data_IF_494767692081
#
_entry.id   IF_494767692081
#
_cell.length_a   1.000
_cell.length_b   1.000
_cell.length_c   1.000
_cell.angle_alpha   90.00
_cell.angle_beta   90.00
_cell.angle_gamma   90.00
#
_symmetry.space_group_name_H-M   'P 1'
#
loop_
_entity.id
_entity.type
_entity.pdbx_description
1 polymer ?
#
# COMPACT_ATOMS: atom_id res chain seq x y z
N UNK A 1 28.04 -21.02 18.17
CA UNK A 1 27.69 -19.64 19.21
C UNK A 1 26.61 -19.13 18.35
N UNK A 2 25.15 -18.38 18.62
CA UNK A 2 24.25 -17.41 18.20
C UNK A 2 24.87 -16.42 17.53
N UNK A 3 24.61 -15.85 16.47
CA UNK A 3 25.18 -14.73 16.04
C UNK A 3 24.10 -13.31 16.62
N UNK A 4 24.88 -12.32 17.60
CA UNK A 4 24.12 -11.07 17.90
C UNK A 4 23.14 -10.57 16.73
N UNK A 5 22.17 -10.29 16.95
CA UNK A 5 21.23 -9.45 16.32
C UNK A 5 22.17 -8.03 16.21
N UNK A 6 22.14 -7.81 14.73
CA UNK A 6 22.75 -6.10 14.13
C UNK A 6 21.30 -5.35 14.59
N UNK A 7 22.16 -4.40 16.07
CA UNK A 7 21.39 -3.05 16.58
C UNK A 7 21.50 -2.47 15.44
N UNK A 8 20.43 -1.33 15.49
CA UNK A 8 20.21 0.12 14.96
C UNK A 8 21.85 0.80 15.08
N UNK A 9 22.07 0.59 15.90
CA UNK A 9 23.23 1.46 16.32
C UNK A 9 24.74 0.68 15.73
N UNK A 10 24.50 -0.01 14.79
CA UNK A 10 26.19 -0.49 14.60
C UNK A 10 27.04 0.49 13.44
N UNK A 11 28.13 0.72 13.07
CA UNK A 11 28.55 1.82 12.74
C UNK A 11 28.63 1.01 10.86
N UNK A 12 28.35 2.28 10.05
CA UNK A 12 27.84 1.75 8.70
C UNK A 12 29.20 1.14 7.89
N UNK A 13 29.31 -0.06 7.32
CA UNK A 13 30.57 -0.44 6.69
C UNK A 13 31.36 0.43 5.72
N UNK A 14 32.61 0.42 5.33
CA UNK A 14 33.41 1.23 5.07
C UNK A 14 32.82 1.43 3.22
N UNK A 15 32.32 0.27 2.44
CA UNK A 15 31.61 0.41 1.36
C UNK A 15 30.11 0.88 1.19
N UNK A 16 29.35 0.85 2.22
CA UNK A 16 28.13 2.09 2.46
C UNK A 16 28.57 2.66 2.58
N UNK A 17 29.31 3.52 3.26
CA UNK A 17 29.91 4.71 3.50
C UNK A 17 30.29 5.57 2.45
N UNK A 18 31.45 4.88 1.43
CA UNK A 18 31.81 5.30 0.19
C UNK A 18 30.39 5.11 -0.45
N UNK A 19 29.94 4.52 -1.03
CA UNK A 19 28.24 4.62 -1.72
C UNK A 19 27.64 6.13 -0.94
N UNK A 20 27.28 6.37 0.03
CA UNK A 20 26.78 7.13 0.64
C UNK A 20 27.62 8.76 0.22
N UNK A 21 28.62 8.62 -0.21
CA UNK A 21 29.86 9.79 -0.05
C UNK A 21 29.49 10.03 -2.08
N UNK A 22 29.07 8.78 -2.62
CA UNK A 22 29.42 8.45 -3.98
C UNK A 22 28.25 9.37 -4.50
N UNK A 23 26.89 9.13 -3.65
CA UNK A 23 25.44 9.42 -4.18
C UNK A 23 25.02 11.00 -3.90
N UNK A 24 26.26 11.39 -2.11
CA UNK A 24 26.47 12.77 -2.41
C UNK A 24 26.86 13.89 -3.52
N UNK A 25 27.96 13.10 -3.76
CA UNK A 25 28.73 13.74 -5.01
C UNK A 25 27.91 13.67 -6.50
N UNK A 26 26.79 12.71 -6.08
CA UNK A 26 25.97 12.67 -8.15
C UNK A 26 26.63 11.68 -8.68
N UNK A 27 27.89 10.92 -8.03
CA UNK A 27 28.62 9.48 -8.59
C UNK A 27 27.73 8.35 -8.61
N UNK A 28 26.69 8.59 -8.90
CA UNK A 28 25.62 7.11 -8.93
C UNK A 28 26.42 5.34 -8.83
N UNK A 29 26.80 6.07 -10.22
CA UNK A 29 27.91 4.75 -11.05
C UNK A 29 29.08 3.85 -9.68
N UNK A 30 29.61 4.86 -9.15
CA UNK A 30 30.53 4.41 -8.44
C UNK A 30 29.52 3.91 -6.67
N UNK A 31 28.54 4.82 -6.62
CA UNK A 31 27.66 4.34 -5.46
C UNK A 31 27.33 3.03 -5.37
N UNK A 32 26.96 2.43 -6.75
CA UNK A 32 26.26 1.28 -6.97
C UNK A 32 27.47 0.04 -6.68
N UNK A 33 28.76 0.40 -7.45
CA UNK A 33 29.93 -0.14 -7.44
C UNK A 33 30.60 -0.39 -5.67
N UNK A 34 30.38 0.60 -5.17
CA UNK A 34 30.75 0.18 -3.86
C UNK A 34 30.01 -0.53 -2.76
N UNK A 35 28.55 -0.57 -3.28
CA UNK A 35 27.46 -1.72 -2.88
C UNK A 35 27.58 -2.79 -3.15
N UNK A 36 28.00 -3.05 -4.21
CA UNK A 36 28.44 -4.36 -5.22
C UNK A 36 29.70 -4.72 -4.68
N UNK A 37 30.85 -4.17 -4.24
CA UNK A 37 31.69 -4.60 -2.92
C UNK A 37 31.52 -4.59 -2.28
N UNK A 38 30.94 -4.18 -1.14
CA UNK A 38 30.41 -4.63 0.20
C UNK A 38 29.31 -6.42 0.33
N UNK A 39 27.94 -6.36 -0.87
CA UNK A 39 28.01 -7.48 -1.08
C UNK A 39 28.59 -8.73 -1.01
N UNK A 40 29.88 -8.42 -1.95
CA UNK A 40 30.85 -9.33 -2.72
C UNK A 40 31.83 -9.90 -1.09
N UNK A 41 31.84 -9.29 0.19
CA UNK A 41 31.95 -9.28 0.99
C UNK A 41 31.45 -9.56 2.18
N UNK A 42 30.05 -9.97 1.60
CA UNK A 42 28.61 -10.28 2.49
C UNK A 42 28.23 -9.29 3.42
N UNK A 43 28.77 -8.41 3.35
CA UNK A 43 27.65 -6.94 3.90
C UNK A 43 26.41 -7.47 3.59
N UNK A 44 25.66 -7.39 4.64
CA UNK A 44 24.10 -7.45 4.69
C UNK A 44 23.70 -5.92 4.13
N UNK A 45 24.18 -5.08 5.22
CA UNK A 45 23.32 -3.81 4.58
C UNK A 45 23.88 -3.09 3.33
N UNK A 46 24.87 -3.26 2.57
CA UNK A 46 25.50 -3.04 1.33
C UNK A 46 24.31 -4.04 0.35
N UNK A 47 23.89 -5.02 0.14
CA UNK A 47 23.44 -6.22 -0.02
C UNK A 47 21.83 -5.35 -0.26
N UNK A 48 21.59 -5.31 0.70
CA UNK A 48 20.00 -4.48 1.25
C UNK A 48 19.72 -3.36 0.47
N UNK A 49 20.50 -2.35 0.59
CA UNK A 49 20.78 -1.07 -0.08
C UNK A 49 20.87 -1.09 -1.97
N UNK A 50 21.69 -2.15 -2.54
CA UNK A 50 21.35 -2.65 -3.56
C UNK A 50 20.24 -3.40 -4.35
N UNK A 51 19.65 -4.38 -3.58
CA UNK A 51 18.20 -5.20 -3.93
C UNK A 51 17.07 -3.72 -4.11
N UNK A 52 17.41 -2.76 -2.90
CA UNK A 52 16.62 -1.30 -2.81
C UNK A 52 16.00 -0.63 -3.87
N UNK A 53 17.95 -0.02 -4.63
CA UNK A 53 18.11 0.69 -5.93
C UNK A 53 17.13 -0.54 -6.79
N UNK A 54 17.81 -1.30 -6.97
CA UNK A 54 17.40 -2.25 -8.38
C UNK A 54 16.06 -2.79 -7.97
N UNK A 55 14.70 -2.64 -7.21
CA UNK A 55 13.88 -2.88 -7.17
C UNK A 55 12.60 -1.66 -7.68
N UNK A 56 13.36 -0.42 -7.22
CA UNK A 56 12.66 0.54 -7.70
C UNK A 56 13.20 1.70 -8.89
N UNK A 57 14.72 0.95 -8.97
CA UNK A 57 15.25 1.87 -10.20
C UNK A 57 15.85 3.27 -9.67
N UNK A 58 16.18 3.80 -8.38
CA UNK A 58 16.66 4.68 -7.91
C UNK A 58 18.01 4.66 -8.29
N UNK A 59 18.56 5.70 -9.03
CA UNK A 59 19.88 5.51 -9.12
C UNK A 59 21.03 4.50 -9.66
N UNK A 60 19.97 3.35 -10.30
CA UNK A 60 20.49 2.28 -10.85
C UNK A 60 18.86 1.88 -11.77
N UNK A 61 19.87 1.08 -13.00
CA UNK A 61 18.81 0.13 -13.90
C UNK A 61 17.74 -0.49 -12.86
N UNK A 62 16.74 -0.21 -13.29
CA UNK A 62 15.33 -1.44 -12.98
C UNK A 62 15.50 -2.37 -12.68
N UNK A 63 15.99 -3.60 -12.11
CA UNK A 63 16.11 -4.78 -12.08
C UNK A 63 15.88 -5.88 -11.10
N UNK A 64 14.31 -5.95 -10.90
CA UNK A 64 13.40 -6.47 -9.83
C UNK A 64 13.72 -7.69 -9.44
N UNK A 65 14.07 -8.92 -10.32
CA UNK A 65 14.24 -10.38 -10.00
C UNK A 65 15.85 -10.19 -9.63
N UNK A 66 16.63 -9.52 -9.82
CA UNK A 66 17.85 -9.31 -9.02
C UNK A 66 18.10 -8.98 -7.77
N UNK A 67 17.13 -7.50 -7.88
CA UNK A 67 16.87 -7.13 -6.59
C UNK A 67 15.86 -8.31 -5.50
N UNK A 68 15.31 -8.85 -5.83
CA UNK A 68 14.24 -9.68 -4.91
C UNK A 68 15.21 -11.18 -4.57
N UNK A 69 15.95 -11.30 -5.56
CA UNK A 69 17.41 -12.31 -4.84
C UNK A 69 18.09 -11.59 -3.96
N UNK A 70 18.71 -10.41 -4.13
CA UNK A 70 19.58 -10.12 -3.18
C UNK A 70 18.59 -9.54 -1.72
N UNK A 71 17.45 -9.01 -2.02
CA UNK A 71 16.96 -9.25 -0.80
C UNK A 71 16.89 -10.45 0.10
N UNK A 72 16.19 -11.65 -0.63
CA UNK A 72 16.65 -12.79 0.05
C UNK A 72 17.50 -13.11 0.40
N UNK A 73 19.02 -12.90 -0.35
CA UNK A 73 20.10 -13.14 0.13
C UNK A 73 20.52 -12.44 1.43
N UNK A 74 20.17 -11.04 1.51
CA UNK A 74 20.43 -10.22 2.61
C UNK A 74 19.51 -10.59 3.86
N UNK A 75 18.55 -11.22 3.57
CA UNK A 75 17.23 -11.86 4.64
C UNK A 75 18.47 -12.95 5.32
N UNK A 76 18.49 -13.96 4.29
CA UNK A 76 19.29 -15.21 4.77
C UNK A 76 20.80 -15.28 6.23
N UNK A 77 21.02 -13.69 5.49
CA UNK A 77 22.52 -13.71 6.13
C UNK A 77 21.90 -12.80 7.79
N UNK A 78 20.79 -12.86 7.63
CA UNK A 78 20.20 -11.87 9.19
C UNK A 78 19.88 -10.58 8.75
N UNK A 79 19.74 -10.02 7.97
CA UNK A 79 19.02 -8.70 7.38
C UNK A 79 17.79 -8.83 7.68
N UNK A 80 17.21 -7.67 8.76
CA UNK A 80 15.67 -7.39 9.18
C UNK A 80 15.28 -6.59 8.22
N UNK A 81 15.66 -5.58 8.09
CA UNK A 81 15.11 -4.81 6.74
C UNK A 81 15.02 -5.57 5.49
N UNK A 82 15.64 -6.43 5.05
CA UNK A 82 15.55 -7.43 4.03
C UNK A 82 14.43 -8.19 4.59
N UNK A 83 14.58 -8.94 5.85
CA UNK A 83 13.02 -9.26 5.96
C UNK A 83 11.79 -9.25 5.67
N UNK A 84 11.85 -7.96 6.09
CA UNK A 84 10.56 -6.76 6.02
C UNK A 84 10.27 -6.67 4.66
N UNK A 85 11.17 -6.11 3.91
CA UNK A 85 10.84 -5.96 2.62
C UNK A 85 10.96 -7.52 1.17
N UNK A 86 10.99 -8.53 1.80
CA UNK A 86 10.81 -10.10 1.34
C UNK A 86 9.53 -10.32 1.63
N UNK A 87 9.16 -10.31 3.36
CA UNK A 87 7.69 -10.32 3.18
C UNK A 87 6.22 -9.76 2.50
N UNK A 88 6.81 -8.53 1.73
CA UNK A 88 6.20 -7.67 0.85
C UNK A 88 6.37 -8.39 -0.72
N UNK A 89 7.51 -8.64 -0.62
CA UNK A 89 7.92 -9.27 -2.14
C UNK A 89 7.07 -10.78 -2.82
N UNK A 90 6.89 -11.39 -1.43
CA UNK A 90 6.39 -12.55 -1.06
C UNK A 90 4.71 -12.73 -1.21
N UNK A 91 4.31 -11.50 -0.59
CA UNK A 91 2.43 -11.45 -0.34
C UNK A 91 2.37 -10.51 -2.17
N UNK A 92 3.00 -10.03 -2.47
CA UNK A 92 2.55 -9.80 -3.94
C UNK A 92 2.80 -10.85 -5.03
N UNK A 93 3.47 -12.09 -5.06
CA UNK A 93 3.77 -12.98 -5.67
C UNK A 93 4.95 -12.39 -6.44
N UNK A 94 5.96 -11.70 -6.27
CA UNK A 94 7.21 -11.67 -7.06
C UNK A 94 8.23 -12.24 -6.48
N UNK A 95 8.12 -13.36 -6.26
CA UNK A 95 8.20 -14.53 -5.94
C UNK A 95 7.84 -15.81 -5.80
N UNK A 96 8.31 -16.90 -7.13
CA UNK A 96 7.66 -18.07 -7.39
C UNK A 96 7.66 -19.18 -6.13
N UNK A 97 6.74 -19.81 -5.79
CA UNK A 97 7.12 -21.02 -4.66
C UNK A 97 6.42 -20.62 -3.43
N UNK A 98 6.41 -18.99 -3.42
CA UNK A 98 6.06 -18.21 -2.11
C UNK A 98 4.55 -17.69 -2.14
N UNK A 99 4.29 -17.43 -0.88
CA UNK A 99 2.58 -16.84 -1.18
C UNK A 99 2.83 -16.26 0.40
N UNK A 100 1.30 -15.44 0.24
CA UNK A 100 0.81 -14.72 1.73
C UNK A 100 1.47 -15.56 2.92
N UNK A 101 1.59 -16.70 3.48
CA UNK A 101 1.92 -17.48 4.52
C UNK A 101 3.65 -17.23 4.60
N UNK A 102 4.34 -17.33 3.51
CA UNK A 102 5.66 -17.62 3.39
C UNK A 102 5.96 -15.76 4.01
N UNK A 103 5.29 -15.04 3.46
CA UNK A 103 5.26 -13.61 3.52
C UNK A 103 5.05 -13.53 5.22
N UNK A 104 4.29 -13.93 5.97
CA UNK A 104 4.15 -13.58 7.37
C UNK A 104 5.06 -14.43 8.47
N UNK A 105 5.71 -15.20 8.00
CA UNK A 105 6.82 -15.44 8.45
C UNK A 105 8.12 -14.65 8.11
N UNK A 106 8.10 -14.57 6.97
CA UNK A 106 9.32 -13.40 6.84
C UNK A 106 8.96 -11.88 7.86
N UNK A 107 7.99 -11.50 7.56
CA UNK A 107 7.59 -10.42 8.94
C UNK A 107 7.54 -11.02 10.21
N UNK A 108 7.45 -12.33 10.42
CA UNK A 108 8.01 -12.54 12.05
C UNK A 108 9.44 -12.73 12.41
N UNK A 109 10.30 -13.06 11.24
CA UNK A 109 12.08 -13.04 11.45
C UNK A 109 12.49 -11.19 11.48
N UNK A 110 11.38 -10.54 10.27
CA UNK A 110 12.05 -9.12 10.56
C UNK A 110 11.82 -8.85 12.15
N UNK A 111 10.87 -9.41 12.70
CA UNK A 111 10.41 -8.72 14.06
C UNK A 111 11.37 -9.03 15.53
N UNK A 112 11.63 -10.21 14.79
CA UNK A 112 12.29 -11.27 16.11
C UNK A 112 13.75 -10.91 15.97
N UNK A 113 14.58 -9.99 14.80
CA UNK A 113 15.93 -9.49 14.35
C UNK A 113 15.83 -7.64 15.14
N UNK A 114 14.52 -7.67 15.32
CA UNK A 114 14.51 -6.23 16.51
C UNK A 114 14.00 -5.04 15.09
N UNK A 115 13.36 -5.62 13.45
CA UNK A 115 12.40 -4.14 12.90
C UNK A 115 11.24 -3.98 13.73
N UNK A 116 11.75 -2.43 13.61
CA UNK A 116 10.51 -1.45 14.81
C UNK A 116 9.17 -1.83 13.79
N UNK A 117 9.42 -1.59 13.00
CA UNK A 117 8.01 -1.67 11.41
C UNK A 117 7.73 -3.17 11.52
N UNK A 118 8.28 -4.56 11.62
CA UNK A 118 7.93 -5.26 11.93
C UNK A 118 7.12 -5.63 12.34
N UNK A 119 7.48 -5.39 13.89
CA UNK A 119 7.37 -5.42 15.14
C UNK A 119 5.86 -4.50 15.41
N UNK A 120 5.71 -3.21 14.84
CA UNK A 120 4.37 -3.06 15.04
C UNK A 120 3.26 -3.49 13.90
N UNK A 121 3.47 -4.01 12.88
CA UNK A 121 2.92 -4.29 12.24
C UNK A 121 1.94 -5.66 12.25
N UNK A 122 2.96 -6.29 13.16
CA UNK A 122 2.20 -7.72 13.52
C UNK A 122 1.03 -7.28 14.77
N UNK A 123 1.60 -5.92 15.86
CA UNK A 123 1.17 -5.59 16.61
C UNK A 123 -0.87 -5.62 16.32
N UNK A 124 -0.50 -4.66 15.09
CA UNK A 124 -1.96 -3.68 14.41
C UNK A 124 -2.65 -5.52 13.39
N UNK A 125 -1.91 -6.38 13.02
CA UNK A 125 -2.18 -7.52 12.47
C UNK A 125 -3.02 -8.63 13.15
N UNK A 126 -2.49 -8.72 14.27
CA UNK A 126 -2.96 -9.62 15.42
C UNK A 126 -4.49 -9.44 16.10
N UNK A 127 -5.02 -7.89 15.83
CA UNK A 127 -6.18 -7.87 16.07
C UNK A 127 -7.02 -7.97 15.06
N UNK A 128 -7.92 -9.28 15.64
CA UNK A 128 -9.43 -9.41 15.13
C UNK A 128 -9.55 -8.62 13.81
N UNK A 129 -10.38 -9.11 13.12
CA UNK A 129 -11.24 -8.23 11.64
C UNK A 129 -12.57 -8.19 12.31
N UNK A 130 -12.81 -9.18 12.83
CA UNK A 130 -14.25 -8.83 13.42
C UNK A 130 -14.05 -8.89 14.95
N UNK A 131 -15.32 -8.63 15.84
CA UNK A 131 -14.97 -8.43 17.42
C UNK A 131 -15.24 -9.94 17.53
N UNK A 132 -14.16 -10.55 18.46
CA UNK A 132 -14.85 -11.87 18.85
C UNK A 132 -16.21 -12.09 20.12
N UNK A 133 -17.08 -12.64 19.32
CA UNK A 133 -18.23 -12.58 20.38
C UNK A 133 -17.27 -12.76 21.98
N UNK A 134 -17.53 -11.87 23.05
CA UNK A 134 -17.01 -12.24 23.96
C UNK A 134 -16.86 -13.61 24.95
N UNK A 135 -15.31 -13.52 24.43
CA UNK A 135 -14.42 -14.42 25.51
C UNK A 135 -13.80 -13.70 27.06
N UNK A 136 -14.21 -13.26 27.88
CA UNK A 136 -13.33 -12.54 28.98
C UNK A 136 -11.98 -13.70 29.01
N UNK A 137 -11.44 -12.45 29.28
CA UNK A 137 -10.18 -13.16 29.11
C UNK A 137 -8.61 -11.55 28.60
N UNK A 138 -9.58 -10.41 28.86
CA UNK A 138 -8.37 -9.70 28.40
C UNK A 138 -7.53 -9.65 29.95
N UNK A 139 -6.40 -10.97 29.84
CA UNK A 139 -5.72 -10.81 31.47
C UNK A 139 -4.94 -9.24 30.40
N UNK A 140 -4.34 -8.57 31.36
CA UNK A 140 -3.74 -7.59 31.55
C UNK A 140 -2.43 -8.14 32.12
N UNK A 141 -1.71 -8.96 31.53
CA UNK A 141 -0.48 -9.35 32.13
C UNK A 141 0.71 -8.06 31.04
N UNK A 142 1.32 -7.95 32.93
CA UNK A 142 2.76 -7.01 32.31
C UNK A 142 3.27 -7.14 31.21
N UNK A 143 4.22 -6.91 30.52
CA UNK A 143 4.46 -6.88 29.19
C UNK A 143 6.15 -8.09 29.58
N UNK A 144 6.19 -9.01 29.58
CA UNK A 144 7.62 -10.16 29.13
C UNK A 144 8.08 -9.42 27.90
N UNK A 145 9.08 -9.38 27.17
CA UNK A 145 8.97 -8.61 25.74
C UNK A 145 7.94 -9.42 24.93
N UNK A 146 7.82 -9.28 23.95
CA UNK A 146 6.35 -9.66 22.75
C UNK A 146 6.91 -11.08 22.62
N UNK A 147 5.92 -11.52 22.88
CA UNK A 147 6.58 -13.20 21.39
C UNK A 147 5.96 -12.94 20.63
N UNK A 148 7.04 -12.48 19.30
CA UNK A 148 6.62 -12.24 17.59
C UNK A 148 6.19 -13.08 17.16
N UNK A 149 6.36 -14.58 17.37
CA UNK A 149 5.99 -16.12 16.56
C UNK A 149 4.33 -16.35 17.74
N UNK A 150 4.03 -15.61 18.51
CA UNK A 150 3.08 -15.52 19.18
C UNK A 150 1.97 -15.11 18.96
N UNK A 151 2.20 -13.57 18.50
CA UNK A 151 1.70 -12.87 17.98
C UNK A 151 1.22 -12.72 15.67
N UNK A 152 2.45 -13.81 15.65
CA UNK A 152 2.17 -13.82 13.84
C UNK A 152 1.45 -15.02 14.13
N UNK A 153 1.44 -16.27 15.00
CA UNK A 153 0.00 -16.91 14.84
C UNK A 153 -1.53 -16.34 14.84
N UNK A 154 -1.69 -15.17 15.53
CA UNK A 154 -3.04 -14.63 15.99
C UNK A 154 -3.28 -13.95 14.97
N UNK A 155 -2.43 -13.48 13.53
CA UNK A 155 -2.81 -13.06 11.94
C UNK A 155 -3.82 -14.31 11.46
N UNK A 156 -5.45 -13.53 11.03
CA UNK A 156 -5.75 -14.70 10.38
C UNK A 156 -5.95 -14.26 9.19
N UNK A 157 -5.12 -15.02 8.58
CA UNK A 157 -4.53 -14.74 6.89
C UNK A 157 -6.11 -14.93 6.21
N UNK A 158 -6.44 -16.07 6.49
CA UNK A 158 -7.99 -16.14 5.69
C UNK A 158 -8.69 -15.23 5.84
N UNK A 159 -8.79 -14.90 6.90
CA UNK A 159 -9.62 -13.66 6.69
C UNK A 159 -9.79 -12.15 6.49
N UNK A 160 -8.49 -12.05 5.88
CA UNK A 160 -8.02 -10.81 4.56
C UNK A 160 -8.00 -11.41 3.35
N UNK A 161 -7.86 -12.54 3.13
CA UNK A 161 -8.34 -13.26 1.60
C UNK A 161 -9.88 -14.07 1.29
N UNK A 162 -10.46 -13.56 2.16
CA UNK A 162 -12.32 -14.04 2.37
C UNK A 162 -12.96 -12.85 1.76
N UNK A 163 -13.93 -11.99 0.94
CA UNK A 163 -14.72 -11.02 1.22
C UNK A 163 -15.76 -11.09 2.24
N UNK A 164 -15.89 -9.39 3.39
CA UNK A 164 -17.09 -9.96 3.81
C UNK A 164 -18.15 -9.61 3.31
N UNK A 165 -19.02 -9.61 4.60
CA UNK A 165 -20.74 -9.37 4.07
C UNK A 165 -20.73 -8.30 3.31
N UNK A 166 -21.39 -7.71 2.43
CA UNK A 166 -21.45 -6.53 1.58
C UNK A 166 -23.00 -6.23 1.14
N UNK A 167 -23.26 -4.77 0.64
CA UNK A 167 -24.42 -4.44 0.57
C UNK A 167 -24.25 -3.56 -0.78
N UNK A 168 -25.03 -4.04 -1.70
CA UNK A 168 -25.27 -3.13 -3.20
C UNK A 168 -25.94 -2.04 -2.88
N UNK A 169 -25.03 -0.55 -3.26
CA UNK A 169 -25.77 0.67 -3.46
C UNK A 169 -26.57 1.13 -4.74
N UNK A 170 -25.94 0.31 -5.50
CA UNK A 170 -26.55 0.45 -7.36
C UNK A 170 -26.34 -0.85 -7.67
N UNK A 171 -27.19 -1.82 -8.32
CA UNK A 171 -26.72 -2.90 -9.78
C UNK A 171 -25.93 -2.57 -10.74
N UNK A 172 -25.94 -1.27 -11.09
CA UNK A 172 -25.85 -0.48 -12.84
C UNK A 172 -26.04 0.34 -12.55
N UNK A 173 -24.35 1.16 -12.73
CA UNK A 173 -23.51 0.86 -12.27
C UNK A 173 -23.25 -0.31 -10.83
N UNK A 174 -22.42 -1.27 -10.94
CA UNK A 174 -22.22 -1.61 -9.54
C UNK A 174 -21.24 -1.05 -8.32
N UNK A 175 -22.12 -0.80 -7.81
CA UNK A 175 -21.71 0.37 -6.25
C UNK A 175 -21.93 -0.85 -5.03
N UNK A 176 -20.82 -0.88 -4.14
CA UNK A 176 -20.69 -2.30 -3.05
C UNK A 176 -20.09 -1.41 -2.35
N UNK A 177 -20.78 -1.65 -0.79
CA UNK A 177 -19.63 -1.24 0.40
C UNK A 177 -19.98 -2.56 1.25
N UNK A 178 -18.68 -2.98 2.16
CA UNK A 178 -17.75 -3.44 2.94
C UNK A 178 -17.85 -3.64 4.45
N UNK A 179 -19.55 -3.18 5.05
CA UNK A 179 -18.87 -2.75 6.45
C UNK A 179 -17.89 -2.81 7.23
N UNK A 180 -17.48 -3.95 7.95
CA UNK A 180 -16.02 -4.40 8.08
C UNK A 180 -14.90 -4.91 7.25
N UNK A 181 -14.49 -3.96 6.56
CA UNK A 181 -13.50 -4.29 6.00
C UNK A 181 -12.27 -4.35 6.46
N UNK A 182 -11.74 -2.91 6.93
CA UNK A 182 -10.42 -3.10 8.24
C UNK A 182 -10.94 -2.68 9.48
N UNK A 183 -10.43 -3.05 10.16
CA UNK A 183 -10.11 -2.70 11.63
C UNK A 183 -9.66 -1.56 12.06
N UNK A 184 -9.64 -0.80 12.69
CA UNK A 184 -9.64 0.70 13.24
C UNK A 184 -8.20 0.82 13.26
N UNK A 185 -7.46 -0.33 13.94
CA UNK A 185 -6.15 -0.02 14.23
C UNK A 185 -5.33 -0.32 12.64
N UNK A 186 -5.61 -0.78 11.73
CA UNK A 186 -5.06 -0.97 9.96
C UNK A 186 -5.50 0.65 9.97
N UNK A 187 -6.73 0.93 10.28
CA UNK A 187 -6.86 1.86 9.59
C UNK A 187 -5.79 3.39 10.10
N UNK A 188 -5.89 3.37 11.42
CA UNK A 188 -4.90 3.88 12.35
C UNK A 188 -3.45 3.84 11.74
N UNK A 189 -3.10 3.36 11.28
CA UNK A 189 -1.84 2.21 10.59
C UNK A 189 -1.59 3.36 9.07
N UNK A 190 -2.41 2.92 8.11
CA UNK A 190 -2.53 3.61 7.19
C UNK A 190 -2.36 5.08 7.40
N UNK A 191 -2.98 5.82 8.28
CA UNK A 191 -3.07 7.14 8.34
C UNK A 191 -1.62 7.83 8.98
N UNK A 192 -1.06 6.89 10.14
CA UNK A 192 0.13 7.64 10.14
C UNK A 192 1.05 7.04 9.05
N UNK A 193 1.13 5.90 8.73
CA UNK A 193 1.78 5.88 7.14
C UNK A 193 1.69 7.03 5.98
N UNK A 194 0.77 7.27 6.03
CA UNK A 194 0.49 8.62 5.13
C UNK A 194 0.97 10.24 5.54
N UNK A 195 0.99 10.41 6.92
CA UNK A 195 0.61 11.85 7.48
C UNK A 195 1.70 12.45 7.45
N UNK A 196 3.23 11.65 7.14
CA UNK A 196 4.65 12.98 7.52
C UNK A 196 4.75 12.37 5.50
N UNK A 197 4.20 12.23 4.83
CA UNK A 197 4.29 11.86 3.30
C UNK A 197 3.31 12.58 2.29
N UNK A 198 2.23 13.33 2.91
CA UNK A 198 1.31 14.12 1.99
C UNK A 198 1.96 15.32 1.33
N UNK A 199 1.54 15.17 0.28
CA UNK A 199 1.38 16.36 -0.70
C UNK A 199 0.68 16.89 -1.56
N UNK A 200 0.38 17.65 -1.90
CA UNK A 200 -0.79 18.41 -2.68
C UNK A 200 -1.14 17.38 -3.70
N UNK A 201 -2.27 17.00 -3.75
CA UNK A 201 -2.58 16.16 -4.86
C UNK A 201 -3.06 16.82 -6.42
N UNK A 202 -2.21 15.81 -7.13
CA UNK A 202 -1.57 16.40 -8.43
C UNK A 202 -2.60 15.87 -9.41
N UNK A 203 -3.36 16.54 -10.13
CA UNK A 203 -3.70 15.77 -11.82
C UNK A 203 -3.03 16.17 -13.15
N UNK A 204 -2.83 14.49 -13.38
CA UNK A 204 -2.35 14.58 -15.02
C UNK A 204 -3.25 15.71 -15.92
N UNK A 205 -2.65 16.23 -16.73
CA UNK A 205 -3.45 17.15 -17.20
C UNK A 205 -2.68 17.13 -19.37
N UNK A 206 -3.72 15.80 -19.75
CA UNK A 206 -3.80 15.19 -20.38
C UNK A 206 -3.56 16.07 -21.96
N UNK A 207 -3.23 17.34 -21.99
CA UNK A 207 -3.91 18.59 -22.96
C UNK A 207 -1.90 19.07 -23.17
N UNK A 208 -1.58 19.46 -21.75
CA UNK A 208 -0.33 19.98 -21.84
C UNK A 208 0.95 18.62 -21.53
N UNK A 209 0.57 17.61 -21.28
CA UNK A 209 1.09 16.17 -20.84
C UNK A 209 2.22 16.64 -19.57
N UNK A 210 1.13 17.52 -18.60
CA UNK A 210 2.29 17.60 -17.16
C UNK A 210 1.04 17.38 -16.14
N UNK A 211 1.74 17.20 -14.80
CA UNK A 211 1.62 16.78 -13.78
C UNK A 211 1.29 18.50 -12.82
N UNK A 212 0.04 18.68 -13.01
CA UNK A 212 -0.59 19.86 -11.99
C UNK A 212 -1.61 19.83 -11.22
N UNK A 213 -1.01 20.89 -10.48
CA UNK A 213 -2.31 21.31 -8.75
C UNK A 213 -3.82 21.74 -9.42
N UNK A 214 -4.58 21.60 -9.46
CA UNK A 214 -5.98 21.84 -10.18
C UNK A 214 -7.39 22.73 -8.73
N UNK A 215 -8.14 23.81 -9.26
CA UNK A 215 -8.74 24.21 -8.25
C UNK A 215 -10.07 23.06 -7.86
N UNK A 216 -10.57 22.58 -8.66
CA UNK A 216 -11.06 20.88 -8.94
C UNK A 216 -10.54 20.25 -7.85
N UNK A 217 -9.62 20.06 -7.03
CA UNK A 217 -8.97 18.98 -6.58
C UNK A 217 -8.06 19.76 -5.27
N UNK A 218 -8.63 19.71 -4.09
CA UNK A 218 -7.75 20.80 -3.42
C UNK A 218 -7.16 19.79 -1.88
N UNK A 219 -7.61 18.23 -1.83
CA UNK A 219 -7.04 17.40 -0.74
C UNK A 219 -5.45 17.36 -1.28
N UNK A 220 -4.64 16.32 0.11
CA UNK A 220 -3.61 15.91 -0.30
C UNK A 220 -3.35 14.23 -0.16
N UNK A 221 -2.62 14.42 -0.85
CA UNK A 221 -1.99 12.29 -1.45
C UNK A 221 -0.99 12.15 -0.89
N UNK A 222 -1.01 11.00 -0.47
CA UNK A 222 0.28 9.83 0.07
C UNK A 222 0.29 8.82 -1.09
N UNK A 223 0.65 8.63 -1.83
CA UNK A 223 1.24 7.24 -2.66
C UNK A 223 2.38 6.37 -2.42
N UNK A 224 2.08 5.16 -2.06
CA UNK A 224 2.73 4.30 -1.43
C UNK A 224 3.91 3.49 -2.53
N UNK A 225 5.21 3.66 -3.04
CA UNK A 225 5.85 2.93 -4.09
C UNK A 225 5.89 1.79 -3.29
N UNK A 226 6.87 0.61 -4.05
CA UNK A 226 6.94 -0.80 -3.59
C UNK A 226 7.97 -0.49 -2.53
N UNK A 227 8.85 -0.14 -2.41
CA UNK A 227 9.77 0.52 -1.46
C UNK A 227 8.69 0.99 0.18
N UNK A 228 7.81 1.79 0.06
CA UNK A 228 7.12 2.27 0.71
C UNK A 228 5.70 1.22 1.18
N UNK A 229 5.42 0.34 0.22
CA UNK A 229 4.34 -0.33 0.81
C UNK A 229 5.32 -1.66 1.84
N UNK A 230 4.17 -2.12 2.61
CA UNK A 230 4.52 -2.80 3.76
C UNK A 230 3.23 -3.81 3.62
N UNK A 231 3.54 -5.17 4.67
CA UNK A 231 2.58 -5.94 4.36
C UNK A 231 1.05 -5.98 4.67
N UNK A 232 0.97 -5.13 5.79
CA UNK A 232 -0.40 -4.07 6.24
C UNK A 232 -0.82 -3.44 4.60
N UNK A 233 -0.45 -2.93 4.15
CA UNK A 233 -0.87 -2.43 2.65
C UNK A 233 -1.23 -3.52 1.97
N UNK A 234 -0.14 -4.51 1.55
CA UNK A 234 -0.23 -5.92 0.51
C UNK A 234 -1.82 -6.47 1.04
N UNK A 235 -2.13 -6.81 2.34
CA UNK A 235 -3.06 -7.43 3.16
C UNK A 235 -4.65 -6.48 2.51
N UNK A 236 -4.38 -5.56 2.65
CA UNK A 236 -5.66 -4.33 2.40
C UNK A 236 -5.78 -4.90 1.21
N UNK A 237 -4.45 -4.39 0.43
CA UNK A 237 -4.86 -4.86 -0.97
C UNK A 237 -5.65 -5.89 -1.25
N UNK A 238 -5.19 -7.11 -1.00
CA UNK A 238 -5.26 -8.74 -1.23
C UNK A 238 -7.15 -8.74 -0.70
N UNK A 239 -6.85 -7.84 0.06
CA UNK A 239 -8.90 -8.42 0.84
C UNK A 239 -9.39 -7.69 -0.33
N UNK A 240 -9.22 -6.48 -1.14
CA UNK A 240 -9.93 -5.60 -1.98
C UNK A 240 -9.86 -6.77 -3.41
N UNK A 241 -8.96 -6.86 -3.65
CA UNK A 241 -8.78 -8.49 -4.72
C UNK A 241 -9.52 -9.27 -4.66
N UNK A 242 -9.78 -10.43 -3.10
CA UNK A 242 -10.66 -10.91 -2.83
C UNK A 242 -12.21 -10.52 -3.14
N UNK A 243 -12.45 -9.04 -2.65
CA UNK A 243 -13.87 -8.78 -2.45
C UNK A 243 -14.36 -8.53 -3.87
N UNK A 244 -13.05 -8.19 -5.05
CA UNK A 244 -13.22 -8.22 -6.94
C UNK A 244 -13.22 -9.16 -7.63
N UNK A 245 -12.61 -10.05 -7.20
CA UNK A 245 -12.65 -11.49 -7.69
C UNK A 245 -11.58 -11.35 -9.04
N UNK A 246 -10.34 -10.23 -8.35
CA UNK A 246 -9.50 -9.77 -9.58
C UNK A 246 -8.26 -9.86 -9.33
N UNK A 247 -6.67 -10.34 -10.08
CA UNK A 247 -6.03 -10.44 -9.61
C UNK A 247 -5.22 -9.24 -8.60
N UNK A 248 -4.38 -9.61 -7.67
CA UNK A 248 -3.54 -8.46 -7.54
C UNK A 248 -2.75 -7.49 -8.34
N UNK A 249 -2.21 -8.10 -9.29
CA UNK A 249 -1.25 -7.53 -10.57
C UNK A 249 -2.16 -6.50 -11.36
N UNK A 250 -3.53 -6.30 -11.13
CA UNK A 250 -4.04 -5.36 -11.83
C UNK A 250 -4.51 -4.05 -10.90
N UNK A 251 -3.44 -4.21 -9.40
CA UNK A 251 -3.81 -2.54 -8.73
C UNK A 251 -2.84 -1.80 -9.33
N UNK A 252 -3.23 -0.39 -9.10
CA UNK A 252 -2.53 0.66 -9.00
C UNK A 252 -1.44 0.93 -7.67
N UNK A 253 -0.20 1.50 -7.30
CA UNK A 253 0.13 1.63 -5.94
C UNK A 253 -0.97 2.55 -5.20
N UNK A 254 -1.02 1.84 -3.80
CA UNK A 254 -2.04 2.30 -3.21
C UNK A 254 -1.30 3.51 -2.96
N UNK A 255 -2.85 4.59 -2.65
CA UNK A 255 -2.72 5.56 -2.45
C UNK A 255 -3.79 6.43 -1.32
N UNK A 256 -2.91 7.16 -0.11
CA UNK A 256 -4.16 7.33 0.88
C UNK A 256 -4.70 8.98 0.49
N UNK A 257 -5.62 9.40 0.96
CA UNK A 257 -6.28 10.77 0.40
C UNK A 257 -6.65 11.24 1.76
N UNK A 258 -6.42 12.59 2.16
CA UNK A 258 -6.56 13.86 2.92
C UNK A 258 -6.66 15.09 2.58
N UNK A 259 -8.32 15.00 3.47
CA UNK A 259 -9.05 16.22 3.60
C UNK A 259 -8.93 16.87 4.56
N UNK A 260 -8.61 18.28 4.27
CA UNK A 260 -8.63 19.31 5.68
C UNK A 260 -10.25 19.98 5.37
N UNK A 261 -11.18 20.09 5.87
CA UNK A 261 -12.06 21.16 5.98
C UNK A 261 -12.00 22.03 4.63
N UNK A 262 -12.83 21.88 4.09
CA UNK A 262 -13.36 22.70 2.99
C UNK A 262 -12.24 22.56 1.28
N UNK A 263 -11.64 21.52 1.68
CA UNK A 263 -11.12 20.42 0.63
C UNK A 263 -12.06 19.74 0.40
N UNK A 264 -11.82 19.58 -1.23
CA UNK A 264 -12.58 18.39 -2.07
C UNK A 264 -11.96 18.28 -3.05
N UNK A 265 -12.76 16.75 -4.10
CA UNK A 265 -12.64 16.97 -5.08
C UNK A 265 -13.82 16.90 -5.98
N UNK A 266 -13.84 17.88 -7.02
CA UNK A 266 -15.91 18.00 -7.87
C UNK A 266 -15.59 16.51 -8.30
N UNK A 267 -17.15 17.10 -8.60
CA UNK A 267 -17.45 16.43 -9.59
C UNK A 267 -16.20 15.37 -11.16
N UNK A 268 -15.89 14.37 -11.10
CA UNK A 268 -14.72 13.41 -12.06
C UNK A 268 -15.18 12.27 -12.24
N UNK A 269 -14.53 11.97 -13.26
CA UNK A 269 -14.32 10.41 -13.58
C UNK A 269 -13.24 9.73 -13.03
N UNK A 270 -13.18 8.12 -12.89
CA UNK A 270 -11.93 7.59 -12.11
C UNK A 270 -11.01 7.00 -13.47
N UNK A 271 -12.07 6.69 -14.62
CA UNK A 271 -11.25 5.96 -15.81
C UNK A 271 -10.86 6.95 -16.95
N UNK A 272 -9.59 6.63 -17.48
CA UNK A 272 -9.08 7.46 -18.06
C UNK A 272 -10.03 7.53 -19.88
N UNK A 273 -9.92 8.82 -19.54
CA UNK A 273 -11.05 9.17 -21.36
C UNK A 273 -10.28 9.04 -22.05
N UNK A 274 -10.63 7.59 -22.80
CA UNK A 274 -10.06 7.54 -24.05
C UNK A 274 -10.55 8.24 -25.54
N UNK A 275 -11.08 9.47 -25.62
CA UNK A 275 -11.15 10.38 -26.00
C UNK A 275 -10.15 11.42 -26.22
N UNK A 276 -9.06 11.33 -25.53
CA UNK A 276 -8.18 11.98 -25.46
C UNK A 276 -6.64 11.22 -25.90
N UNK A 277 -5.94 11.95 -26.82
CA UNK A 277 -5.39 11.02 -27.66
C UNK A 277 -4.03 11.46 -26.82
N UNK A 278 -3.47 11.57 -26.04
CA UNK A 278 -2.83 11.41 -24.79
C UNK A 278 -2.86 10.38 -23.93
N UNK A 279 -3.74 9.97 -23.40
CA UNK A 279 -4.44 9.06 -22.55
C UNK A 279 -4.88 7.36 -23.37
N UNK A 280 -4.76 7.63 -24.45
CA UNK A 280 -4.36 6.15 -25.62
C UNK A 280 -3.84 5.70 -25.19
N UNK A 281 -2.13 6.34 -25.40
CA UNK A 281 -1.25 5.55 -25.15
C UNK A 281 -0.98 4.90 -23.66
N UNK A 282 -1.53 5.65 -22.85
CA UNK A 282 -1.50 5.17 -21.20
C UNK A 282 -2.52 3.92 -21.09
N UNK A 283 -3.64 4.00 -21.74
CA UNK A 283 -4.82 3.02 -21.71
C UNK A 283 -4.10 1.59 -22.44
N UNK A 284 -2.97 2.04 -23.75
CA UNK A 284 -2.78 1.01 -24.59
C UNK A 284 -1.48 0.40 -23.62
N UNK A 285 -0.74 0.89 -22.99
CA UNK A 285 0.56 0.67 -21.79
C UNK A 285 -0.14 0.04 -21.10
N UNK A 286 -1.15 0.37 -20.06
CA UNK A 286 -1.53 -0.11 -18.53
C UNK A 286 -2.75 0.30 -18.83
N UNK A 287 -3.69 0.27 -19.59
CA UNK A 287 -5.07 -1.02 -19.77
C UNK A 287 -5.87 0.20 -18.79
N UNK A 288 -7.03 0.36 -19.04
CA UNK A 288 -8.16 1.17 -18.53
C UNK A 288 -7.93 0.69 -17.08
N UNK A 289 -8.36 1.65 -16.11
CA UNK A 289 -9.10 1.58 -15.32
C UNK A 289 -11.12 1.40 -14.91
N UNK A 290 -11.11 0.12 -14.19
CA UNK A 290 -12.29 -0.82 -14.16
C UNK A 290 -13.01 -0.45 -13.47
N UNK A 291 -12.49 -0.17 -11.87
CA UNK A 291 -12.84 -0.15 -10.56
C UNK A 291 -11.71 0.53 -9.62
N UNK A 292 -12.76 1.68 -9.34
CA UNK A 292 -12.01 2.04 -7.65
C UNK A 292 -12.88 1.56 -6.77
N UNK A 293 -11.44 1.20 -5.87
CA UNK A 293 -12.11 0.72 -4.50
C UNK A 293 -11.73 2.06 -3.16
N UNK A 294 -12.42 2.05 -2.32
CA UNK A 294 -11.95 3.44 -1.52
C UNK A 294 -12.11 2.68 0.06
N UNK A 295 -11.00 3.24 0.75
CA UNK A 295 -11.61 2.39 2.34
C UNK A 295 -11.33 3.62 3.45
N UNK A 296 -12.89 4.25 4.20
CA UNK A 296 -12.61 5.02 4.97
C UNK A 296 -11.79 4.59 6.44
N UNK A 297 -10.68 5.73 6.16
CA UNK A 297 -10.22 5.51 7.99
C UNK A 297 -10.40 6.08 8.94
N UNK A 298 -11.16 6.56 8.74
CA UNK A 298 -11.69 7.98 10.24
C UNK A 298 -13.53 8.34 9.31
N UNK A 299 -14.15 8.39 10.59
CA UNK A 299 -15.53 9.04 10.17
C UNK A 299 -15.99 10.11 11.48
N UNK A 300 -15.08 10.47 12.18
CA UNK A 300 -14.89 11.64 13.11
C UNK A 300 -15.01 13.11 12.73
N UNK A 301 -16.01 13.54 11.38
CA UNK A 301 -16.58 14.24 11.05
C UNK A 301 -17.49 14.44 10.27
N UNK A 302 -18.24 15.48 10.31
CA UNK A 302 -19.34 15.86 9.67
C UNK A 302 -19.10 15.99 8.13
N UNK A 303 -20.29 15.69 7.39
CA UNK A 303 -20.79 15.55 5.75
C UNK A 303 -19.45 14.58 5.22
N UNK A 304 -18.59 14.93 4.53
CA UNK A 304 -17.49 14.72 3.60
C UNK A 304 -17.86 13.20 2.84
N UNK A 305 -19.13 13.30 1.89
CA UNK A 305 -19.68 11.91 1.56
C UNK A 305 -19.01 11.60 -0.18
N UNK A 306 -19.02 10.66 -0.74
CA UNK A 306 -18.74 9.88 -1.46
C UNK A 306 -20.01 10.16 -2.51
N UNK A 307 -20.42 11.22 -3.46
CA UNK A 307 -21.36 11.54 -3.57
C UNK A 307 -21.39 10.90 -5.47
N UNK A 308 -22.51 10.38 -5.86
CA UNK A 308 -22.89 9.91 -7.27
C UNK A 308 -23.77 10.72 -7.79
N UNK A 309 -23.45 12.03 -8.35
CA UNK A 309 -24.69 12.84 -8.63
C UNK A 309 -25.82 11.97 -9.98
N UNK A 310 -25.27 11.43 -10.94
CA UNK A 310 -25.96 10.43 -11.68
C UNK A 310 -26.73 9.56 -11.13
N UNK A 311 -26.39 8.74 -10.54
CA UNK A 311 -27.07 7.50 -9.83
C UNK A 311 -27.90 8.10 -8.06
N UNK A 312 -28.00 9.33 -7.86
CA UNK A 312 -28.75 10.05 -6.71
C UNK A 312 -28.15 9.64 -5.19
N UNK A 313 -26.97 8.77 -5.04
CA UNK A 313 -26.45 8.32 -4.24
C UNK A 313 -25.37 9.20 -3.36
N UNK A 314 -25.34 8.98 -2.16
CA UNK A 314 -24.57 10.17 -1.19
C UNK A 314 -24.08 9.27 -0.16
N UNK A 315 -22.71 9.04 0.01
CA UNK A 315 -22.51 7.91 0.77
C UNK A 315 -20.95 8.11 1.83
N UNK A 316 -21.73 8.29 3.70
CA UNK A 316 -20.88 8.42 3.86
C UNK A 316 -20.46 7.45 4.87
N UNK A 317 -19.26 6.81 4.36
CA UNK A 317 -18.38 5.63 4.80
C UNK A 317 -18.20 5.73 6.40
N UNK A 318 -18.29 4.85 7.00
CA UNK A 318 -17.54 4.61 8.41
C UNK A 318 -16.73 4.18 8.50
N UNK A 319 -15.93 4.25 9.73
CA UNK A 319 -14.22 4.12 10.31
C UNK A 319 -14.18 2.49 9.46
N UNK A 320 -13.17 1.79 8.71
CA UNK A 320 -12.89 0.86 8.25
C UNK A 320 -14.08 0.42 7.11
N UNK A 321 -14.65 0.89 6.81
CA UNK A 321 -15.63 0.25 6.09
C UNK A 321 -15.25 0.26 4.40
N UNK A 322 -15.27 -0.33 3.47
CA UNK A 322 -14.87 -0.49 2.17
C UNK A 322 -15.40 -0.15 0.79
N UNK A 323 -15.73 0.86 0.47
CA UNK A 323 -16.89 1.08 -0.74
C UNK A 323 -15.68 0.97 -2.29
N UNK A 324 -17.00 -0.01 -3.09
CA UNK A 324 -16.21 0.05 -4.66
C UNK A 324 -17.27 0.79 -5.66
N UNK A 325 -16.77 0.53 -6.88
CA UNK A 325 -17.68 0.67 -7.73
C UNK A 325 -16.87 0.23 -8.98
N UNK A 326 -17.86 -0.15 -10.08
CA UNK A 326 -17.06 -0.26 -11.52
C UNK A 326 -17.39 1.02 -12.57
N UNK A 327 -16.26 1.25 -12.47
CA UNK A 327 -15.88 2.35 -14.03
C UNK A 327 -16.22 2.05 -15.41
N UNK A 328 -16.57 0.64 -15.52
CA UNK A 328 -16.58 0.01 -16.85
C UNK A 328 -17.85 -0.42 -17.28
N UNK A 329 -18.21 -0.40 -18.37
CA UNK A 329 -19.50 -1.15 -18.94
C UNK A 329 -18.99 -2.51 -19.16
N UNK A 330 -19.88 -3.87 -19.70
CA UNK A 330 -19.41 -5.20 -20.11
C UNK A 330 -18.96 -5.16 -21.47
N UNK A 331 -18.82 -4.38 -22.00
CA UNK A 331 -18.04 -4.21 -23.25
C UNK A 331 -16.64 -3.65 -23.45
N UNK A 332 -16.59 -3.08 -22.35
CA UNK A 332 -15.28 -2.71 -21.62
C UNK A 332 -14.92 -1.15 -22.28
N UNK A 333 -15.96 -0.81 -22.32
CA UNK A 333 -16.49 1.34 -22.65
C UNK A 333 -16.41 1.88 -21.08
N UNK A 334 -16.15 3.04 -20.79
CA UNK A 334 -16.41 3.65 -19.73
C UNK A 334 -17.93 4.12 -19.28
N UNK A 335 -18.09 4.08 -17.67
CA UNK A 335 -19.52 4.35 -17.69
C UNK A 335 -19.30 5.45 -17.02
N UNK A 336 -20.04 6.25 -18.36
CA UNK A 336 -20.50 7.65 -17.56
C UNK A 336 -21.08 8.06 -16.37
N UNK A 337 -22.37 6.76 -16.05
CA UNK A 337 -23.08 7.33 -14.71
C UNK A 337 -21.92 7.22 -13.25
N UNK A 338 -20.70 6.56 -13.46
CA UNK A 338 -20.36 7.01 -12.27
C UNK A 338 -18.89 7.77 -11.85
N UNK A 339 -20.18 9.38 -12.89
CA UNK A 339 -19.65 10.53 -12.23
C UNK A 339 -19.60 10.68 -10.62
N UNK A 340 -18.69 10.88 -10.20
CA UNK A 340 -18.86 11.28 -8.22
C UNK A 340 -17.90 12.24 -7.69
N UNK A 341 -17.91 12.62 -6.66
CA UNK A 341 -17.29 13.65 -6.26
C UNK A 341 -16.46 13.13 -4.38
N UNK A 342 -15.82 13.97 -3.91
CA UNK A 342 -15.44 13.49 -3.04
C UNK A 342 -15.67 14.54 -1.63
N UNK A 343 -16.96 15.28 -1.43
CA UNK A 343 -17.62 16.42 -0.51
C UNK A 343 -16.13 16.73 0.39
N UNK A 344 -16.69 18.37 0.69
CA UNK A 344 -15.96 18.53 1.82
C UNK A 344 -15.79 18.54 3.37
N UNK A 345 -15.16 17.34 3.98
CA UNK A 345 -15.88 17.19 5.52
C UNK A 345 -15.38 18.80 6.37
N UNK A 346 -16.53 18.60 7.59
CA UNK A 346 -17.19 20.11 8.16
C UNK A 346 -17.09 19.45 9.51
N UNK A 347 -16.55 19.93 10.46
CA UNK A 347 -16.15 19.60 11.44
C UNK A 347 -15.15 18.48 11.95
N UNK A 348 -14.26 18.08 11.12
CA UNK A 348 -13.19 17.52 11.33
C UNK A 348 -12.10 17.06 9.98
N UNK A 349 -11.17 16.30 9.89
CA UNK A 349 -10.53 15.95 8.95
C UNK A 349 -11.17 14.46 8.34
N UNK A 350 -10.86 14.61 6.61
CA UNK A 350 -11.20 12.57 6.38
C UNK A 350 -9.94 12.24 5.95
N UNK A 351 -9.96 11.31 5.86
CA UNK A 351 -8.96 10.06 5.62
C UNK A 351 -9.58 9.15 4.67
N UNK A 352 -8.82 8.96 3.79
CA UNK A 352 -9.45 7.48 2.89
C UNK A 352 -8.40 6.82 1.96
N UNK A 353 -8.09 5.41 1.41
CA UNK A 353 -7.42 4.83 0.83
C UNK A 353 -8.82 4.85 -0.65
N UNK A 354 -7.54 5.54 -1.06
CA UNK A 354 -8.05 5.30 -3.14
C UNK A 354 -7.41 4.08 -3.22
N UNK A 355 -7.94 3.17 -4.57
CA UNK A 355 -7.45 2.25 -4.99
C UNK A 355 -7.71 2.29 -6.63
N UNK A 356 -7.23 2.56 -7.44
CA UNK A 356 -7.38 1.85 -9.13
C UNK A 356 -7.07 0.55 -9.28
N UNK A 357 -8.06 -0.31 -9.98
CA UNK A 357 -7.67 -1.76 -10.45
C UNK A 357 -8.11 -1.55 -11.84
N UNK A 358 -7.07 -1.71 -12.65
CA UNK A 358 -7.03 -1.82 -14.27
C UNK A 358 -7.51 -2.97 -14.69
N UNK A 359 -7.66 -3.03 -16.01
CA UNK A 359 -8.22 -3.86 -16.86
C UNK A 359 -6.71 -5.08 -17.09
N UNK A 360 -5.62 -4.89 -16.95
CA UNK A 360 -4.71 -5.78 -17.17
C UNK A 360 -3.69 -5.77 -15.98
N UNK A 361 -2.82 -6.71 -16.10
CA UNK A 361 -1.26 -6.18 -15.06
C UNK A 361 -0.92 -5.17 -15.06
N UNK A 362 -0.39 -4.15 -13.85
CA UNK A 362 0.25 -3.28 -14.32
C UNK A 362 2.03 -3.25 -14.10
N UNK A 363 2.06 -4.27 -13.41
CA UNK A 363 3.23 -5.25 -13.11
C UNK A 363 3.84 -6.62 -13.61
#
# INVERSE_FOLDING_TARGET
MPEEPLTADQPLSPEVQRAEQSDAGGAHGDAIDHLVAGMRKNDVEATTRLGKRLLVGDRAPCLPNDAARFIAEASQKGGAEAAALLAVLYAVGASRGHGVGDALESLIVAAERGWPLAQAQLEVLAQPLRPRESSDEAQRLTPAAPNWRELGRRVDLAAWTVPGAATDLSSSPLVRSYPEFATEAVCRWLIDRARGRLSRALVYEAVRREVMVRPTRTNTAAAFNMLETDFVCVLVQLRMAACLGVPFRQFEPITVLHYDEGEEITDHFDFVDPNLPTYAEEIAERGQRVVTFLVYLNDDYGSGETAFPRLGISHKGRLGEGLFFVNALADGSADVRTLHAGRSPVNGEKWIVSQFVRDRAVF
#
